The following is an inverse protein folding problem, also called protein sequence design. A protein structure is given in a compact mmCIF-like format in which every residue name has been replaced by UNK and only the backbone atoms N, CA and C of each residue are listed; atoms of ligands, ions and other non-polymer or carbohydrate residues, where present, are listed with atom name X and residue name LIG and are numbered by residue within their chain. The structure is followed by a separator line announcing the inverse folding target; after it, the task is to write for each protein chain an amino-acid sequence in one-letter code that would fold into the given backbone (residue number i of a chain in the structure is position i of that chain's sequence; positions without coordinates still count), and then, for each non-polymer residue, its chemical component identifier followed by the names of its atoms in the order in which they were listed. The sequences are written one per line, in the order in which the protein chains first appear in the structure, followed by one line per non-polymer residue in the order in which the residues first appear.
data_IF_861655599375
#
_entry.id   IF_861655599375
#
_cell.length_a   1.000
_cell.length_b   1.000
_cell.length_c   1.000
_cell.angle_alpha   90.00
_cell.angle_beta   90.00
_cell.angle_gamma   90.00
#
_symmetry.space_group_name_H-M   'P 1'
#
loop_
_entity.id
_entity.type
_entity.pdbx_description
1 polymer ?
#
# COMPACT_ATOMS: atom_id res chain seq x y z
N UNK A 1 72.79 15.04 16.81
CA UNK A 1 73.19 14.41 15.49
C UNK A 1 72.26 15.26 14.49
N UNK A 2 71.69 15.36 13.96
CA UNK A 2 70.87 16.12 12.91
C UNK A 2 70.56 17.40 13.30
N UNK A 3 70.25 17.92 14.91
CA UNK A 3 70.36 19.41 14.96
C UNK A 3 71.64 20.06 15.05
N UNK A 4 72.71 19.50 15.04
CA UNK A 4 73.94 19.93 14.75
C UNK A 4 74.29 20.02 13.31
N UNK A 5 73.99 19.03 12.56
CA UNK A 5 73.92 19.49 10.90
C UNK A 5 73.50 20.82 10.29
N UNK A 6 72.23 21.21 11.18
CA UNK A 6 71.04 22.33 10.50
C UNK A 6 72.41 23.04 11.08
N UNK A 7 72.88 23.26 12.36
CA UNK A 7 73.86 24.57 12.89
C UNK A 7 74.74 24.52 12.05
N UNK A 8 75.28 23.48 11.11
CA UNK A 8 76.51 24.23 10.60
C UNK A 8 75.91 24.58 9.25
N UNK A 9 75.05 24.59 8.53
CA UNK A 9 74.48 25.43 7.86
C UNK A 9 74.15 26.23 7.57
N UNK A 10 73.66 26.80 8.58
CA UNK A 10 73.07 27.75 8.96
C UNK A 10 73.47 29.44 8.67
N UNK A 11 74.82 29.14 8.23
CA UNK A 11 75.81 30.54 7.94
C UNK A 11 75.60 30.65 6.69
N UNK A 12 75.64 29.79 5.70
CA UNK A 12 76.00 29.97 4.32
C UNK A 12 74.71 29.85 3.27
N UNK A 13 73.72 29.16 3.63
CA UNK A 13 72.11 29.63 2.88
C UNK A 13 71.27 30.60 3.11
N UNK A 14 71.72 31.60 4.39
CA UNK A 14 70.74 32.72 4.93
C UNK A 14 71.18 33.70 3.79
N UNK A 15 72.33 33.79 3.16
CA UNK A 15 73.58 34.80 2.73
C UNK A 15 73.68 35.49 4.32
N UNK A 16 74.02 34.42 5.48
CA UNK A 16 74.09 34.80 6.62
C UNK A 16 75.49 34.94 6.99
N UNK A 17 76.19 35.54 6.46
CA UNK A 17 77.80 35.66 7.09
C UNK A 17 77.77 36.61 8.38
N UNK A 18 78.76 36.69 9.04
CA UNK A 18 78.35 36.75 10.51
C UNK A 18 78.26 38.32 10.73
N UNK A 19 77.06 39.10 10.52
CA UNK A 19 76.65 40.25 11.07
C UNK A 19 74.59 39.97 10.95
N UNK A 20 74.29 38.95 11.63
CA UNK A 20 72.56 39.03 11.24
C UNK A 20 72.89 40.75 12.97
N UNK A 21 72.36 41.74 12.24
CA UNK A 21 72.38 43.27 13.09
C UNK A 21 70.65 43.11 13.28
N UNK A 22 69.42 42.89 13.02
CA UNK A 22 68.64 42.98 13.18
C UNK A 22 67.32 42.16 14.24
N UNK A 23 67.15 42.63 15.37
CA UNK A 23 66.20 41.80 16.28
C UNK A 23 65.41 40.89 15.69
N UNK A 24 64.75 41.42 14.70
CA UNK A 24 63.63 40.23 13.66
C UNK A 24 64.21 38.69 12.96
N UNK A 25 65.36 39.03 12.93
CA UNK A 25 66.01 37.94 12.11
C UNK A 25 66.43 36.68 13.38
N UNK A 26 66.51 37.10 14.50
CA UNK A 26 66.93 36.67 15.58
C UNK A 26 65.72 36.06 16.41
N UNK A 27 64.29 36.64 16.21
CA UNK A 27 63.32 36.07 16.60
C UNK A 27 63.20 34.98 15.59
N UNK A 28 62.85 35.16 14.25
CA UNK A 28 62.55 34.50 13.01
C UNK A 28 63.65 33.44 13.79
N UNK A 29 64.63 33.09 13.71
CA UNK A 29 65.63 31.86 13.63
C UNK A 29 64.86 31.10 14.90
N UNK A 30 64.76 31.93 16.01
CA UNK A 30 64.65 30.83 17.34
C UNK A 30 63.18 30.34 17.29
N UNK A 31 62.09 30.92 16.44
CA UNK A 31 60.40 30.81 16.33
C UNK A 31 60.85 29.42 15.48
N UNK A 32 61.64 29.18 14.40
CA UNK A 32 62.18 27.96 13.50
C UNK A 32 62.44 26.98 14.11
N UNK A 33 63.21 27.02 15.23
CA UNK A 33 63.61 25.85 15.88
C UNK A 33 62.58 25.32 16.59
N UNK A 34 61.35 26.58 17.32
CA UNK A 34 60.28 26.06 17.83
C UNK A 34 59.28 25.39 17.08
N UNK A 35 58.80 25.77 15.81
CA UNK A 35 58.40 24.90 14.22
C UNK A 35 59.07 23.76 14.46
N UNK A 36 60.73 23.70 14.82
CA UNK A 36 60.90 21.98 14.20
C UNK A 36 60.65 21.38 15.22
N UNK A 37 60.65 21.54 16.50
CA UNK A 37 60.88 20.65 17.38
C UNK A 37 59.00 20.54 17.95
N UNK A 38 58.12 21.31 17.46
CA UNK A 38 56.60 21.11 17.21
C UNK A 38 56.02 20.14 16.03
N UNK A 39 57.32 20.23 14.70
CA UNK A 39 57.13 19.07 13.98
C UNK A 39 57.46 17.84 14.35
N UNK A 40 58.89 17.70 15.01
CA UNK A 40 59.36 16.39 15.34
C UNK A 40 58.45 16.00 16.76
N UNK A 41 58.23 16.55 17.75
CA UNK A 41 56.47 16.01 18.57
C UNK A 41 55.37 16.15 17.91
N UNK A 42 55.26 15.84 16.13
CA UNK A 42 53.67 15.88 15.79
C UNK A 42 53.17 16.93 15.42
N UNK A 43 53.57 17.63 16.54
CA UNK A 43 52.18 18.92 16.02
C UNK A 43 52.17 19.46 15.32
N UNK A 44 51.65 19.29 13.91
CA UNK A 44 51.94 19.57 12.58
C UNK A 44 51.19 21.04 12.49
N UNK A 45 49.97 21.23 12.96
CA UNK A 45 49.56 22.48 12.85
C UNK A 45 49.89 23.69 13.68
N UNK A 46 50.90 22.98 14.48
CA UNK A 46 51.20 23.99 15.31
C UNK A 46 52.43 24.50 15.06
N UNK A 47 53.26 23.53 13.79
CA UNK A 47 54.40 23.88 13.59
C UNK A 47 54.26 24.69 12.34
N UNK A 48 52.98 24.38 11.59
CA UNK A 48 52.41 25.30 10.75
C UNK A 48 52.04 26.96 11.43
N UNK A 49 51.53 26.89 12.36
CA UNK A 49 50.91 28.16 12.81
C UNK A 49 52.22 28.92 12.79
N UNK A 50 53.29 28.22 13.32
CA UNK A 50 54.64 29.24 13.73
C UNK A 50 55.09 29.58 12.83
N UNK A 51 56.02 28.58 11.68
CA UNK A 51 56.08 29.02 10.31
C UNK A 51 55.43 30.05 9.71
N UNK A 52 53.94 30.66 9.83
CA UNK A 52 53.37 31.66 9.95
C UNK A 52 53.98 33.02 10.50
N UNK A 53 54.10 32.45 11.88
CA UNK A 53 54.95 33.94 12.49
C UNK A 53 56.17 33.70 11.74
N UNK A 54 57.15 33.14 11.81
CA UNK A 54 58.34 33.29 10.72
C UNK A 54 58.44 33.90 9.62
N UNK A 55 57.05 33.32 8.63
CA UNK A 55 56.90 34.62 7.04
C UNK A 55 56.93 35.98 7.32
N UNK A 56 55.95 36.06 8.52
CA UNK A 56 55.84 37.60 8.68
C UNK A 56 56.63 38.25 9.28
N UNK A 57 57.56 38.00 10.11
CA UNK A 57 58.68 38.50 11.15
C UNK A 57 59.83 38.95 9.91
N UNK A 58 59.88 38.22 8.87
CA UNK A 58 60.72 37.76 7.45
C UNK A 58 59.84 38.75 6.46
N UNK A 59 59.34 39.57 6.32
CA UNK A 59 58.53 40.67 5.22
C UNK A 59 57.53 39.94 4.54
N UNK A 60 56.87 38.72 5.19
CA UNK A 60 56.47 37.82 4.12
C UNK A 60 57.31 36.94 3.14
N UNK A 61 58.41 36.80 3.54
CA UNK A 61 59.26 36.50 2.46
C UNK A 61 59.41 34.58 3.35
N UNK A 62 59.28 33.58 2.44
CA UNK A 62 59.81 32.35 2.39
C UNK A 62 60.68 32.20 2.11
N UNK A 63 61.47 30.34 2.87
CA UNK A 63 62.57 30.33 1.99
C UNK A 63 62.03 28.89 2.35
N UNK A 64 63.34 28.13 1.59
CA UNK A 64 63.42 26.48 1.12
C UNK A 64 62.93 25.98 2.42
N UNK A 65 63.76 26.03 3.58
CA UNK A 65 63.56 25.49 4.97
C UNK A 65 62.29 25.24 5.47
N UNK A 66 61.85 26.71 5.57
CA UNK A 66 60.30 26.55 5.46
C UNK A 66 59.28 26.31 4.82
N UNK A 67 59.15 26.51 3.57
CA UNK A 67 59.18 25.36 2.44
C UNK A 67 58.90 24.03 2.60
N UNK A 68 60.16 23.18 2.98
CA UNK A 68 60.49 21.73 2.88
C UNK A 68 59.12 21.43 4.49
N UNK A 69 59.63 22.33 5.99
CA UNK A 69 58.93 21.80 7.07
C UNK A 69 57.01 21.79 6.50
N UNK A 70 56.63 22.95 5.83
CA UNK A 70 55.55 23.29 5.46
C UNK A 70 54.68 22.19 4.46
N UNK A 71 55.26 21.91 3.59
CA UNK A 71 55.17 20.65 2.61
C UNK A 71 54.98 18.89 3.69
N UNK A 72 56.15 18.78 4.80
CA UNK A 72 56.05 17.85 5.14
C UNK A 72 55.03 17.82 6.13
N UNK A 73 54.59 19.15 6.67
CA UNK A 73 53.52 19.20 7.73
C UNK A 73 52.58 19.12 7.14
N UNK A 74 52.04 19.70 5.76
CA UNK A 74 50.56 19.43 5.70
C UNK A 74 50.45 18.10 4.76
N UNK A 75 51.48 17.67 4.60
CA UNK A 75 51.84 16.15 3.91
C UNK A 75 51.00 14.99 5.07
N UNK A 76 51.33 15.71 6.65
CA UNK A 76 51.11 14.46 7.56
C UNK A 76 49.51 14.99 8.19
N UNK A 77 49.30 15.98 7.69
CA UNK A 77 47.74 16.29 8.21
C UNK A 77 46.84 15.99 6.84
N UNK A 78 47.29 15.15 5.80
CA UNK A 78 46.31 14.93 4.65
C UNK A 78 46.18 16.40 3.56
N UNK A 79 46.35 17.10 3.99
CA UNK A 79 46.55 18.45 3.08
C UNK A 79 47.41 18.54 1.77
N UNK A 80 47.06 17.45 1.10
CA UNK A 80 47.98 17.01 0.06
C UNK A 80 48.21 18.29 -0.62
N UNK A 81 46.93 19.20 -1.92
CA UNK A 81 47.51 20.51 -2.16
C UNK A 81 48.51 21.28 -2.04
N UNK A 82 48.04 21.35 -0.63
CA UNK A 82 48.71 22.49 -0.25
C UNK A 82 50.52 21.62 0.73
N UNK A 83 50.79 20.97 0.46
CA UNK A 83 51.81 20.18 0.61
C UNK A 83 52.37 19.88 -0.79
N UNK A 84 51.50 19.85 -1.65
CA UNK A 84 52.40 19.99 -3.70
C UNK A 84 52.62 21.68 -3.43
N UNK A 85 51.89 22.09 -3.27
CA UNK A 85 52.41 23.69 -3.65
C UNK A 85 53.53 24.38 -3.01
N UNK A 86 53.66 23.42 -1.23
CA UNK A 86 54.63 24.02 -0.85
C UNK A 86 56.29 22.84 -1.46
N UNK A 87 56.01 22.04 -1.72
CA UNK A 87 56.96 21.22 -2.23
C UNK A 87 57.79 21.94 -3.73
N UNK A 88 56.44 22.36 -4.56
CA UNK A 88 56.76 23.38 -5.87
C UNK A 88 57.85 24.87 -5.38
N UNK A 89 57.18 25.21 -4.65
CA UNK A 89 57.82 26.45 -4.09
C UNK A 89 59.32 26.21 -3.31
N UNK A 90 59.68 24.74 -3.06
CA UNK A 90 60.72 23.93 -2.36
C UNK A 90 61.55 24.18 -3.19
N UNK A 91 61.50 23.74 -4.62
CA UNK A 91 62.04 23.14 -5.85
C UNK A 91 62.69 24.35 -6.92
N UNK A 92 62.03 25.32 -6.65
CA UNK A 92 62.20 26.60 -7.28
C UNK A 92 63.19 27.41 -6.24
N UNK A 93 63.16 27.15 -5.05
CA UNK A 93 63.95 28.24 -4.18
C UNK A 93 65.30 27.53 -3.85
N UNK A 94 66.09 26.85 -4.37
CA UNK A 94 67.45 25.99 -4.13
C UNK A 94 67.63 25.50 -5.32
N UNK A 95 69.33 25.57 -5.22
CA UNK A 95 70.28 24.63 -6.33
C UNK A 95 70.15 23.45 -5.21
N UNK A 96 70.55 22.09 -6.36
CA UNK A 96 70.63 20.45 -5.98
C UNK A 96 71.15 20.54 -4.91
N UNK A 97 71.67 20.92 -3.98
CA UNK A 97 72.99 20.82 -2.86
C UNK A 97 71.97 20.59 -1.48
N UNK A 98 71.04 20.75 -1.61
CA UNK A 98 69.87 20.94 -0.06
C UNK A 98 70.25 19.32 0.78
N UNK A 99 70.81 19.26 1.66
CA UNK A 99 70.07 18.30 2.48
C UNK A 99 69.20 17.45 2.50
N UNK A 100 68.08 18.27 2.51
CA UNK A 100 66.59 18.04 1.90
C UNK A 100 65.97 17.64 0.64
N UNK A 101 67.21 17.88 -0.11
CA UNK A 101 66.00 17.48 -1.93
C UNK A 101 65.79 16.27 -2.01
N UNK A 102 66.82 15.53 -1.65
CA UNK A 102 66.35 13.59 -2.10
C UNK A 102 64.75 13.57 -1.16
N UNK A 103 64.83 13.78 -0.40
CA UNK A 103 62.92 13.46 0.77
C UNK A 103 62.28 14.28 0.01
N UNK A 104 62.42 15.91 -0.10
CA UNK A 104 61.73 16.50 -1.01
C UNK A 104 61.06 15.48 -2.45
N UNK A 105 61.84 14.94 -3.16
CA UNK A 105 61.70 14.44 -4.43
C UNK A 105 60.57 13.32 -3.99
N UNK A 106 61.42 12.21 -3.08
CA UNK A 106 60.30 11.59 -2.41
C UNK A 106 59.23 11.85 -2.18
N UNK A 107 59.09 13.02 -1.43
CA UNK A 107 57.69 13.37 -0.97
C UNK A 107 57.08 13.95 -1.93
N UNK A 108 57.25 14.82 -3.77
CA UNK A 108 56.86 14.97 -4.72
C UNK A 108 56.44 13.95 -5.51
N UNK A 109 56.72 13.31 -5.41
CA UNK A 109 56.50 11.39 -6.10
C UNK A 109 55.41 10.86 -5.42
N UNK A 110 55.55 10.66 -4.29
CA UNK A 110 54.31 10.65 -3.49
C UNK A 110 53.40 11.45 -3.34
N UNK A 111 53.25 12.81 -3.43
CA UNK A 111 52.18 13.62 -3.67
C UNK A 111 51.84 13.33 -5.49
N UNK A 112 52.61 13.33 -6.39
CA UNK A 112 52.01 13.02 -7.98
C UNK A 112 51.42 11.68 -7.54
N UNK A 113 51.43 10.38 -7.25
CA UNK A 113 50.81 9.45 -6.99
C UNK A 113 49.54 9.22 -6.16
N UNK A 114 49.55 10.29 -5.09
CA UNK A 114 48.22 10.44 -4.59
C UNK A 114 47.30 11.16 -5.56
N UNK A 115 47.91 12.39 -6.56
CA UNK A 115 47.11 13.14 -7.20
C UNK A 115 46.52 11.83 -8.39
N UNK A 116 47.43 11.26 -8.91
CA UNK A 116 46.93 10.50 -9.77
C UNK A 116 45.92 9.30 -9.65
N UNK A 117 46.29 8.74 -8.36
CA UNK A 117 44.97 7.71 -7.65
C UNK A 117 43.63 8.57 -7.02
N UNK A 118 43.40 9.92 -6.73
CA UNK A 118 42.49 10.41 -6.76
C UNK A 118 42.00 10.64 -8.01
N UNK A 119 42.37 11.34 -9.25
CA UNK A 119 41.45 11.44 -10.44
C UNK A 119 40.93 10.18 -10.80
N UNK A 120 42.54 8.89 -10.81
CA UNK A 120 41.16 8.02 -11.18
C UNK A 120 40.41 7.55 -10.58
N UNK A 121 40.03 7.92 -9.13
CA UNK A 121 38.97 7.07 -8.38
C UNK A 121 37.63 7.97 -9.06
N UNK A 122 38.05 9.17 -9.39
CA UNK A 122 37.09 10.18 -9.68
C UNK A 122 36.60 9.99 -10.80
N UNK A 123 37.40 9.72 -12.16
CA UNK A 123 36.99 9.03 -13.21
C UNK A 123 36.30 7.38 -12.95
N UNK A 124 36.64 6.51 -12.58
CA UNK A 124 35.67 5.84 -12.27
C UNK A 124 34.55 5.66 -11.36
N UNK A 125 34.52 6.92 -10.42
CA UNK A 125 33.05 6.91 -9.95
C UNK A 125 32.24 7.67 -10.71
N UNK A 126 32.40 8.24 -11.99
CA UNK A 126 31.69 9.01 -12.89
C UNK A 126 31.00 8.08 -13.99
N UNK A 127 32.13 7.25 -14.76
CA UNK A 127 31.68 5.96 -14.88
C UNK A 127 30.84 5.37 -14.42
N UNK A 128 30.89 4.68 -13.75
CA UNK A 128 29.96 4.49 -12.47
C UNK A 128 28.84 4.95 -12.36
N UNK A 129 28.81 5.82 -12.23
CA UNK A 129 27.20 6.83 -12.84
C UNK A 129 26.48 7.29 -13.55
N UNK A 130 27.47 7.08 -14.49
CA UNK A 130 26.82 6.82 -16.19
C UNK A 130 25.95 5.48 -16.39
N UNK A 131 26.74 4.24 -16.18
CA UNK A 131 26.36 2.82 -16.08
C UNK A 131 24.79 3.31 -15.74
N UNK A 132 24.92 3.22 -14.38
CA UNK A 132 23.89 3.41 -13.21
C UNK A 132 22.27 4.32 -13.74
N UNK A 133 22.93 5.54 -14.46
CA UNK A 133 21.98 5.97 -15.11
C UNK A 133 21.29 5.80 -16.36
N UNK A 134 22.31 5.21 -17.29
CA UNK A 134 21.73 4.36 -18.34
C UNK A 134 20.73 3.19 -18.30
N UNK A 135 21.23 2.30 -16.96
CA UNK A 135 20.43 1.16 -16.76
C UNK A 135 19.09 1.76 -16.01
N UNK A 136 19.17 2.67 -15.48
CA UNK A 136 17.79 3.30 -15.04
C UNK A 136 16.61 3.53 -15.93
N UNK A 137 17.48 4.30 -17.13
CA UNK A 137 16.55 5.03 -18.16
C UNK A 137 15.65 3.67 -18.78
N UNK A 138 16.57 2.61 -19.18
CA UNK A 138 16.61 1.51 -19.55
C UNK A 138 14.99 0.70 -19.07
N UNK A 139 15.39 0.66 -17.75
CA UNK A 139 14.51 0.47 -16.57
C UNK A 139 12.95 0.84 -17.03
N UNK A 140 13.27 2.52 -16.72
CA UNK A 140 11.96 2.93 -16.96
C UNK A 140 10.98 3.11 -18.31
N UNK A 141 12.02 2.76 -19.47
CA UNK A 141 11.76 2.46 -20.58
C UNK A 141 10.75 1.26 -21.26
N UNK A 142 11.43 -0.06 -20.34
CA UNK A 142 11.55 -1.38 -20.17
C UNK A 142 9.77 -1.12 -19.58
N UNK A 143 9.40 -0.70 -18.53
CA UNK A 143 8.20 -0.47 -17.37
C UNK A 143 7.43 0.47 -18.33
N UNK A 144 7.40 1.44 -19.51
CA UNK A 144 7.01 2.01 -19.16
C UNK A 144 5.70 1.06 -20.81
N UNK A 145 6.73 0.75 -21.78
CA UNK A 145 6.57 -0.36 -22.54
C UNK A 145 5.28 -1.69 -21.73
N UNK A 146 5.78 -2.31 -20.76
CA UNK A 146 5.19 -2.98 -20.08
C UNK A 146 3.30 -3.07 -19.55
N UNK A 147 3.57 -1.14 -19.53
CA UNK A 147 2.21 -0.50 -18.64
C UNK A 147 1.38 -0.60 -20.14
N UNK A 148 2.23 -0.16 -21.11
CA UNK A 148 1.05 -0.14 -22.12
C UNK A 148 0.94 -1.43 -22.91
N UNK A 149 1.52 -1.84 -22.91
CA UNK A 149 0.81 -3.35 -23.30
C UNK A 149 0.10 -4.12 -22.20
N UNK A 150 0.01 -3.63 -20.80
CA UNK A 150 -0.93 -4.51 -20.22
C UNK A 150 -2.40 -3.20 -20.12
N UNK A 151 -1.75 -1.89 -20.84
CA UNK A 151 -3.41 -1.21 -21.00
C UNK A 151 -3.93 -1.47 -22.30
N UNK A 152 -3.13 -1.89 -23.13
CA UNK A 152 -3.69 -2.53 -24.81
C UNK A 152 -4.43 -3.73 -24.22
N UNK A 153 -4.23 -4.68 -23.36
CA UNK A 153 -4.50 -5.90 -23.23
C UNK A 153 -6.31 -5.83 -22.41
N UNK A 154 -6.45 -4.87 -21.90
CA UNK A 154 -7.31 -4.28 -20.82
C UNK A 154 -8.14 -3.71 -21.66
N UNK A 155 -7.83 -2.76 -23.00
CA UNK A 155 -8.71 -2.31 -23.84
C UNK A 155 -9.30 -3.30 -24.81
N UNK A 156 -8.47 -4.12 -25.26
CA UNK A 156 -8.79 -5.55 -26.30
C UNK A 156 -9.92 -5.90 -25.49
N UNK A 157 -9.45 -6.46 -23.99
CA UNK A 157 -11.18 -7.29 -23.28
C UNK A 157 -12.45 -6.57 -22.91
N UNK A 158 -11.92 -5.72 -22.58
CA UNK A 158 -13.13 -4.05 -22.41
C UNK A 158 -14.06 -4.12 -23.79
N UNK A 159 -13.48 -4.27 -25.29
CA UNK A 159 -13.95 -4.34 -26.80
C UNK A 159 -14.98 -5.27 -26.83
N UNK A 160 -13.84 -6.87 -26.12
CA UNK A 160 -14.67 -8.11 -26.34
C UNK A 160 -16.01 -7.96 -25.64
N UNK A 161 -16.00 -7.47 -24.24
CA UNK A 161 -16.78 -7.49 -23.42
C UNK A 161 -18.59 -6.37 -23.51
N UNK A 162 -17.76 -5.50 -24.26
CA UNK A 162 -18.54 -4.44 -24.82
C UNK A 162 -19.50 -5.33 -25.87
N UNK A 163 -19.22 -5.79 -26.71
CA UNK A 163 -19.56 -6.34 -28.32
C UNK A 163 -21.02 -7.80 -27.53
N UNK A 164 -19.79 -8.34 -26.51
CA UNK A 164 -21.27 -9.57 -25.61
C UNK A 164 -22.10 -9.10 -24.99
N UNK A 165 -22.05 -7.73 -24.48
CA UNK A 165 -23.05 -6.66 -23.92
C UNK A 165 -23.88 -6.25 -25.22
N UNK A 166 -23.24 -5.84 -25.80
CA UNK A 166 -24.69 -4.88 -27.28
C UNK A 166 -25.73 -6.24 -27.67
N UNK A 167 -25.43 -8.02 -27.37
CA UNK A 167 -25.75 -9.16 -27.59
C UNK A 167 -27.34 -9.08 -26.79
N UNK A 168 -26.89 -9.06 -25.85
CA UNK A 168 -27.51 -9.28 -24.99
C UNK A 168 -28.60 -7.99 -24.24
N UNK A 169 -28.27 -7.00 -24.86
CA UNK A 169 -29.03 -5.69 -24.54
C UNK A 169 -30.03 -6.20 -25.98
N UNK A 170 -29.86 -6.49 -26.98
CA UNK A 170 -30.81 -6.92 -28.16
C UNK A 170 -31.86 -7.81 -27.27
N UNK A 171 -31.51 -9.33 -26.79
CA UNK A 171 -32.09 -9.97 -26.80
C UNK A 171 -33.12 -9.35 -25.28
N UNK A 172 -32.53 -8.88 -24.45
CA UNK A 172 -33.24 -8.24 -23.20
C UNK A 172 -34.55 -6.94 -24.14
N UNK A 173 -33.68 -6.01 -24.94
CA UNK A 173 -34.97 -5.70 -25.52
C UNK A 173 -36.41 -5.93 -26.58
N UNK A 174 -36.41 -7.29 -27.40
CA UNK A 174 -36.94 -7.75 -27.61
C UNK A 174 -38.06 -8.80 -26.54
N UNK A 175 -37.19 -9.33 -25.64
CA UNK A 175 -38.21 -10.11 -24.33
C UNK A 175 -39.15 -8.98 -23.98
N UNK A 176 -38.59 -7.73 -23.64
CA UNK A 176 -39.35 -7.30 -23.31
C UNK A 176 -40.47 -6.03 -23.95
N UNK A 177 -40.11 -5.64 -25.55
CA UNK A 177 -41.37 -6.13 -26.48
C UNK A 177 -42.25 -6.70 -26.42
N UNK A 178 -41.80 -8.35 -26.34
CA UNK A 178 -42.52 -9.43 -25.86
C UNK A 178 -43.61 -9.15 -24.83
N UNK A 179 -43.31 -8.62 -24.20
CA UNK A 179 -43.83 -8.55 -22.79
C UNK A 179 -45.01 -7.54 -22.71
N UNK A 180 -44.53 -6.24 -22.98
CA UNK A 180 -45.33 -4.98 -23.51
C UNK A 180 -46.74 -5.70 -24.49
N UNK A 181 -46.23 -6.33 -25.46
CA UNK A 181 -47.44 -6.86 -26.73
C UNK A 181 -48.52 -7.66 -25.68
N UNK A 182 -47.62 -8.56 -24.89
CA UNK A 182 -48.70 -9.80 -24.80
C UNK A 182 -49.12 -9.38 -23.07
N UNK A 183 -48.26 -8.12 -22.49
CA UNK A 183 -49.44 -7.06 -21.74
C UNK A 183 -49.87 -8.34 -20.76
N UNK A 184 -49.34 -9.21 -20.15
CA UNK A 184 -49.98 -10.16 -18.57
C UNK A 184 -49.05 -10.00 -18.01
N UNK A 185 -49.53 -10.66 -16.45
CA UNK A 185 -48.40 -10.59 -15.19
C UNK A 185 -47.31 -11.60 -15.42
N UNK A 186 -47.54 -12.34 -16.25
CA UNK A 186 -47.00 -13.74 -16.64
C UNK A 186 -45.59 -13.44 -17.45
N UNK A 187 -45.72 -12.67 -18.70
CA UNK A 187 -44.80 -12.28 -19.72
C UNK A 187 -44.35 -11.36 -18.79
N UNK A 188 -44.47 -10.35 -18.03
CA UNK A 188 -43.87 -9.43 -17.28
C UNK A 188 -42.55 -9.80 -16.20
N UNK A 189 -43.76 -11.30 -15.60
CA UNK A 189 -42.64 -12.25 -14.70
C UNK A 189 -41.63 -12.77 -15.38
N UNK A 190 -42.10 -13.49 -16.45
CA UNK A 190 -41.09 -14.22 -17.39
C UNK A 190 -39.83 -13.21 -17.34
N UNK A 191 -40.18 -11.93 -18.07
CA UNK A 191 -39.04 -11.03 -18.96
C UNK A 191 -38.35 -10.62 -17.36
N UNK A 192 -39.05 -10.38 -16.43
CA UNK A 192 -37.76 -10.03 -15.20
C UNK A 192 -36.97 -11.13 -14.67
N UNK A 193 -37.25 -12.37 -14.82
CA UNK A 193 -36.89 -13.59 -14.70
C UNK A 193 -35.75 -14.21 -15.20
N UNK A 194 -36.07 -13.65 -16.80
CA UNK A 194 -35.07 -13.88 -17.52
C UNK A 194 -34.12 -12.59 -17.71
N UNK A 195 -34.40 -11.32 -17.36
CA UNK A 195 -33.38 -10.03 -17.25
C UNK A 195 -33.59 -9.61 -15.87
N UNK A 196 -32.95 -10.48 -14.71
CA UNK A 196 -33.26 -9.61 -13.69
C UNK A 196 -31.75 -8.43 -13.12
N UNK A 197 -31.49 -7.43 -14.06
CA UNK A 197 -30.32 -6.91 -13.69
C UNK A 197 -30.13 -6.52 -15.13
N UNK A 198 -31.00 -6.02 -16.28
CA UNK A 198 -31.02 -5.56 -17.53
C UNK A 198 -31.34 -4.21 -17.34
N UNK A 199 -31.07 -3.26 -18.58
CA UNK A 199 -31.34 -2.05 -18.43
C UNK A 199 -32.78 -1.13 -18.53
N UNK A 200 -33.52 -2.63 -18.98
CA UNK A 200 -35.05 -2.18 -18.95
C UNK A 200 -35.63 -3.17 -18.09
N UNK A 201 -35.10 -3.49 -17.01
CA UNK A 201 -35.90 -4.04 -15.69
C UNK A 201 -36.32 -3.26 -14.53
N UNK A 202 -35.83 -2.31 -14.28
CA UNK A 202 -36.82 -0.82 -14.03
C UNK A 202 -37.88 -0.69 -14.39
N UNK A 203 -37.91 -0.42 -15.67
CA UNK A 203 -39.20 -0.02 -16.47
C UNK A 203 -40.26 -1.40 -16.50
N UNK A 204 -39.73 -2.28 -16.19
CA UNK A 204 -40.55 -3.57 -16.15
C UNK A 204 -41.08 -3.61 -14.89
N UNK A 205 -40.26 -3.31 -13.50
CA UNK A 205 -40.86 -3.84 -12.41
C UNK A 205 -42.24 -2.60 -12.21
N UNK A 206 -41.45 -1.03 -12.95
CA UNK A 206 -42.23 -0.30 -12.54
C UNK A 206 -43.62 -0.21 -13.08
N UNK A 207 -43.92 -1.02 -14.70
CA UNK A 207 -44.88 -1.50 -14.76
C UNK A 207 -45.77 -2.51 -14.45
N UNK A 208 -45.02 -3.73 -13.80
CA UNK A 208 -45.68 -4.71 -13.23
C UNK A 208 -46.19 -4.22 -11.59
N UNK A 209 -45.27 -3.58 -11.02
CA UNK A 209 -46.14 -2.45 -9.88
C UNK A 209 -46.90 -1.60 -9.69
N UNK A 210 -47.11 -0.88 -10.95
CA UNK A 210 -48.28 -0.17 -10.99
C UNK A 210 -49.72 -1.09 -11.31
N UNK A 211 -49.62 -2.40 -12.19
CA UNK A 211 -50.79 -2.73 -13.10
C UNK A 211 -51.25 -4.32 -12.16
N UNK A 212 -49.91 -4.62 -11.12
CA UNK A 212 -50.15 -5.67 -9.94
C UNK A 212 -49.39 -5.66 -9.06
N UNK A 213 -50.03 -5.29 -7.83
CA UNK A 213 -49.31 -4.61 -6.66
C UNK A 213 -48.63 -5.60 -6.24
N UNK A 214 -47.33 -5.95 -5.87
CA UNK A 214 -46.69 -7.01 -4.89
C UNK A 214 -47.53 -6.96 -3.43
N UNK A 215 -48.01 -8.54 -3.40
CA UNK A 215 -48.61 -9.02 -2.36
C UNK A 215 -48.07 -8.88 -1.13
N UNK A 216 -48.61 -8.64 0.17
CA UNK A 216 -48.20 -7.79 1.32
C UNK A 216 -48.06 -9.36 2.45
N UNK A 217 -47.06 -10.10 2.97
CA UNK A 217 -46.67 -10.93 4.08
C UNK A 217 -48.08 -10.68 5.20
N UNK A 218 -48.76 -11.87 5.12
CA UNK A 218 -49.76 -11.83 6.41
C UNK A 218 -49.90 -13.62 7.24
N UNK A 219 -49.80 -13.54 8.09
CA UNK A 219 -50.01 -14.46 9.06
C UNK A 219 -51.74 -14.42 9.32
N UNK A 220 -51.77 -15.98 9.41
CA UNK A 220 -53.46 -16.95 10.25
C UNK A 220 -53.39 -18.06 9.71
N UNK A 221 -54.05 -18.02 11.48
CA UNK A 221 -53.79 -19.90 11.91
C UNK A 221 -52.25 -20.22 11.62
N UNK A 222 -51.67 -19.89 12.76
CA UNK A 222 -50.37 -20.49 12.53
C UNK A 222 -49.15 -20.48 11.08
N UNK A 223 -50.11 -20.23 10.11
CA UNK A 223 -49.15 -20.28 8.61
C UNK A 223 -49.38 -18.58 7.79
N UNK A 224 -48.57 -18.63 7.14
CA UNK A 224 -48.23 -17.44 6.26
C UNK A 224 -49.12 -17.47 4.99
N UNK A 225 -49.81 -16.44 4.49
CA UNK A 225 -49.84 -16.80 3.50
C UNK A 225 -49.45 -15.08 2.79
N UNK A 226 -50.46 -13.70 1.44
CA UNK A 226 -50.12 -12.96 0.97
C UNK A 226 -51.66 -12.13 1.21
N UNK A 227 -51.72 -11.26 1.17
CA UNK A 227 -53.03 -10.30 1.35
C UNK A 227 -52.84 -9.00 -0.11
N UNK A 228 -53.20 -8.31 -0.69
CA UNK A 228 -53.13 -7.53 -1.66
C UNK A 228 -52.59 -6.21 -1.73
N UNK A 229 -52.62 -5.66 0.02
CA UNK A 229 -52.16 -4.70 0.43
C UNK A 229 -52.34 -4.86 2.36
N UNK A 230 -51.52 -4.05 2.76
CA UNK A 230 -51.36 -3.82 4.42
C UNK A 230 -52.66 -3.70 4.74
N UNK A 231 -52.95 -4.51 5.83
CA UNK A 231 -54.11 -4.81 6.56
C UNK A 231 -55.16 -4.87 5.86
N UNK A 232 -55.52 -5.31 5.01
CA UNK A 232 -56.30 -6.54 4.13
C UNK A 232 -56.80 -7.71 4.57
N UNK A 233 -57.86 -7.89 4.68
CA UNK A 233 -58.54 -9.32 5.11
C UNK A 233 -58.49 -10.55 3.69
N UNK A 234 -58.01 -10.22 2.57
CA UNK A 234 -58.49 -10.49 1.33
C UNK A 234 -56.94 -11.39 1.18
N UNK A 235 -56.93 -12.41 1.06
CA UNK A 235 -56.09 -13.05 1.10
C UNK A 235 -55.66 -13.34 -0.15
N UNK A 236 -54.61 -13.15 -1.25
CA UNK A 236 -54.37 -13.30 -2.64
C UNK A 236 -53.36 -14.65 -2.63
N UNK A 237 -52.76 -15.13 -1.72
CA UNK A 237 -51.81 -16.20 -1.75
C UNK A 237 -52.59 -16.68 -0.26
N UNK A 238 -53.51 -17.82 -0.21
CA UNK A 238 -53.78 -18.44 0.84
C UNK A 238 -53.04 -19.15 1.80
N UNK A 239 -52.96 -18.61 3.33
CA UNK A 239 -51.93 -19.14 4.55
C UNK A 239 -51.87 -20.31 4.31
N UNK A 240 -50.09 -20.86 3.92
CA UNK A 240 -50.21 -22.59 3.86
C UNK A 240 -49.07 -22.63 4.20
N UNK A 241 -47.51 -21.68 4.01
CA UNK A 241 -46.88 -21.97 4.41
C UNK A 241 -46.17 -21.53 6.13
N UNK A 242 -45.38 -22.25 6.72
CA UNK A 242 -44.54 -22.76 8.00
C UNK A 242 -44.03 -20.92 8.06
N UNK A 243 -43.29 -20.64 7.45
CA UNK A 243 -42.70 -19.20 7.07
C UNK A 243 -42.15 -18.63 5.71
N UNK A 244 -42.71 -17.62 5.97
CA UNK A 244 -42.60 -16.77 5.11
C UNK A 244 -41.47 -15.38 4.70
N UNK A 245 -40.65 -15.17 3.78
CA UNK A 245 -40.38 -13.57 3.56
C UNK A 245 -41.32 -12.87 2.94
N UNK A 246 -40.79 -12.02 2.76
CA UNK A 246 -41.25 -10.97 2.10
C UNK A 246 -41.06 -10.53 0.26
N UNK A 247 -41.78 -10.61 -0.42
CA UNK A 247 -41.32 -10.71 -1.95
C UNK A 247 -39.80 -9.83 -2.14
N UNK A 248 -38.52 -10.65 -2.61
CA UNK A 248 -37.39 -9.72 -2.68
C UNK A 248 -37.42 -10.15 -4.41
N UNK A 249 -36.99 -9.36 -5.40
CA UNK A 249 -36.85 -9.60 -6.93
C UNK A 249 -37.62 -9.91 -7.37
N UNK A 250 -38.84 -10.10 -7.25
CA UNK A 250 -40.46 -10.62 -7.73
C UNK A 250 -40.59 -12.49 -7.26
N UNK A 251 -40.12 -12.87 -6.17
CA UNK A 251 -40.13 -14.16 -5.65
C UNK A 251 -40.25 -14.02 -3.79
N UNK A 252 -40.60 -14.61 -3.11
CA UNK A 252 -40.96 -14.89 -1.79
C UNK A 252 -40.57 -16.80 -1.49
N UNK A 253 -39.55 -16.67 -0.42
CA UNK A 253 -38.82 -17.87 -0.37
C UNK A 253 -40.10 -18.12 1.06
N UNK A 254 -40.45 -19.37 1.04
CA UNK A 254 -41.71 -19.89 1.92
C UNK A 254 -41.22 -21.58 2.51
N UNK A 255 -41.45 -21.36 3.36
CA UNK A 255 -41.27 -23.17 4.04
C UNK A 255 -42.23 -24.27 4.30
N UNK A 256 -42.47 -25.28 3.95
CA UNK A 256 -43.57 -26.32 4.63
C UNK A 256 -42.90 -27.35 4.41
N UNK A 257 -42.88 -27.76 5.72
CA UNK A 257 -42.63 -29.24 6.40
C UNK A 257 -41.12 -29.06 6.70
N UNK A 258 -40.53 -27.74 7.17
CA UNK A 258 -39.07 -27.73 7.32
C UNK A 258 -38.01 -27.62 5.80
N UNK A 259 -38.88 -27.44 5.01
CA UNK A 259 -38.31 -27.68 3.21
C UNK A 259 -38.66 -26.34 3.35
N UNK A 260 -37.84 -25.93 2.00
CA UNK A 260 -37.17 -24.21 1.18
C UNK A 260 -37.46 -24.66 0.17
N UNK A 261 -38.51 -23.74 -0.39
CA UNK A 261 -38.79 -23.23 -1.86
C UNK A 261 -39.30 -21.55 -2.44
N UNK A 262 -39.31 -21.19 -3.60
CA UNK A 262 -40.35 -19.88 -3.95
C UNK A 262 -41.06 -20.14 -4.44
N UNK A 263 -41.94 -18.84 -4.35
CA UNK A 263 -43.47 -18.71 -4.95
C UNK A 263 -43.16 -17.36 -5.72
N UNK A 264 -43.59 -17.16 -6.75
CA UNK A 264 -44.02 -15.91 -7.44
C UNK A 264 -45.54 -15.40 -6.79
N UNK A 265 -45.58 -13.88 -7.06
CA UNK A 265 -46.25 -12.94 -6.64
C UNK A 265 -47.96 -13.47 -6.99
N UNK A 266 -47.68 -14.63 -8.06
CA UNK A 266 -49.10 -15.06 -8.49
C UNK A 266 -49.53 -16.24 -6.97
N UNK A 267 -48.74 -16.74 -6.70
CA UNK A 267 -48.27 -17.61 -5.34
C UNK A 267 -48.32 -18.82 -5.98
N UNK A 268 -47.68 -19.35 -7.29
CA UNK A 268 -47.20 -19.95 -7.91
C UNK A 268 -45.58 -20.53 -7.42
N UNK A 269 -45.13 -21.89 -7.07
CA UNK A 269 -44.23 -22.23 -6.83
C UNK A 269 -43.52 -22.49 -7.81
N UNK A 270 -42.16 -21.53 -8.18
CA UNK A 270 -41.60 -21.69 -9.64
C UNK A 270 -40.30 -22.30 -9.17
N UNK A 271 -39.97 -22.36 -7.59
CA UNK A 271 -38.65 -23.40 -6.86
C UNK A 271 -39.40 -23.93 -6.05
N UNK A 272 -38.88 -25.57 -6.58
CA UNK A 272 -39.90 -26.32 -5.42
C UNK A 272 -39.53 -26.48 -3.94
N UNK A 273 -40.57 -26.97 -2.73
CA UNK A 273 -40.33 -26.90 -1.67
C UNK A 273 -39.55 -27.67 -1.30
N UNK A 274 -38.44 -28.34 -1.50
CA UNK A 274 -37.47 -29.38 -1.58
C UNK A 274 -35.81 -29.10 -0.64
N UNK A 275 -35.15 -28.03 -0.67
CA UNK A 275 -34.54 -27.68 0.08
C UNK A 275 -34.26 -27.37 1.67
N UNK A 276 -33.12 -28.36 2.30
CA UNK A 276 -33.41 -27.99 3.41
C UNK A 276 -32.77 -26.49 4.31
N UNK A 277 -31.82 -25.86 3.47
CA UNK A 277 -31.31 -24.09 3.68
C UNK A 277 -31.75 -23.75 1.95
N UNK A 278 -32.44 -22.50 2.13
CA UNK A 278 -32.33 -21.79 1.52
C UNK A 278 -32.03 -20.11 1.73
N UNK A 279 -30.89 -19.27 0.69
CA UNK A 279 -31.25 -17.54 1.44
C UNK A 279 -31.97 -17.12 0.77
N UNK A 280 -32.48 -15.35 0.52
CA UNK A 280 -33.15 -14.85 0.30
C UNK A 280 -32.25 -14.75 -1.46
N UNK A 281 -33.30 -14.24 -2.57
CA UNK A 281 -32.76 -14.05 -4.13
C UNK A 281 -32.37 -12.48 -3.53
N UNK A 282 -30.61 -12.30 -3.86
CA UNK A 282 -29.75 -11.47 -4.15
C UNK A 282 -28.77 -11.89 -5.41
N UNK A 283 -28.82 -10.52 -6.96
CA UNK A 283 -27.96 -11.47 -7.88
C UNK A 283 -28.55 -12.14 -8.67
N UNK A 284 -29.83 -12.46 -8.51
CA UNK A 284 -31.03 -13.19 -9.59
C UNK A 284 -30.79 -14.68 -9.25
N UNK A 285 -30.32 -15.21 -7.93
CA UNK A 285 -29.85 -16.20 -7.21
C UNK A 285 -30.41 -16.70 -5.64
N UNK A 286 -29.89 -17.52 -5.64
CA UNK A 286 -30.59 -18.17 -3.79
C UNK A 286 -29.43 -19.42 -3.75
N UNK A 287 -28.54 -18.97 -3.35
CA UNK A 287 -27.91 -20.03 -2.45
C UNK A 287 -28.83 -20.95 -1.69
N UNK A 288 -28.93 -22.29 -2.12
CA UNK A 288 -29.72 -23.56 -1.52
C UNK A 288 -29.13 -24.74 -1.47
N UNK A 289 -29.30 -25.59 -0.46
CA UNK A 289 -28.52 -26.85 0.11
C UNK A 289 -29.84 -28.11 -0.15
N UNK A 290 -29.27 -29.15 -0.77
CA UNK A 290 -30.17 -29.94 -1.24
C UNK A 290 -29.05 -31.35 -1.08
N UNK A 291 -29.68 -31.89 0.25
CA UNK A 291 -28.39 -32.49 1.00
C UNK A 291 -27.52 -32.47 1.48
N UNK A 292 -25.98 -33.07 1.16
CA UNK A 292 -25.19 -32.42 1.46
C UNK A 292 -24.61 -31.65 0.53
N UNK A 293 -25.21 -31.42 -0.68
CA UNK A 293 -24.84 -30.24 -1.76
C UNK A 293 -25.25 -28.30 -1.62
N UNK A 294 -24.46 -27.71 -1.43
CA UNK A 294 -24.89 -26.60 -2.02
C UNK A 294 -24.72 -25.95 -2.89
N UNK A 295 -25.50 -25.14 -3.54
CA UNK A 295 -25.15 -24.64 -5.04
C UNK A 295 -26.11 -23.27 -5.25
N UNK A 296 -26.35 -22.58 -6.08
CA UNK A 296 -26.87 -21.63 -6.70
C UNK A 296 -27.96 -21.40 -7.16
N UNK A 297 -29.21 -21.49 -7.22
CA UNK A 297 -30.63 -21.38 -8.50
C UNK A 297 -30.78 -20.21 -8.85
N UNK A 298 -31.23 -20.30 -9.42
CA UNK A 298 -31.65 -18.59 -10.59
C UNK A 298 -33.44 -18.46 -10.05
N UNK A 299 -33.85 -17.74 -10.69
CA UNK A 299 -35.76 -17.55 -10.42
C UNK A 299 -36.54 -18.66 -11.08
N UNK A 300 -35.88 -19.43 -12.27
CA UNK A 300 -36.72 -20.53 -12.42
C UNK A 300 -36.51 -21.77 -11.74
N UNK A 301 -35.22 -21.63 -10.74
CA UNK A 301 -34.69 -22.97 -9.83
C UNK A 301 -34.13 -23.72 -10.63
N UNK A 302 -33.56 -23.49 -11.87
CA UNK A 302 -32.03 -24.05 -12.88
C UNK A 302 -30.85 -23.77 -12.01
N UNK A 303 -30.02 -24.46 -11.42
CA UNK A 303 -28.80 -24.47 -10.85
C UNK A 303 -28.20 -23.24 -12.23
N UNK A 304 -27.12 -22.74 -11.76
CA UNK A 304 -26.18 -21.95 -11.90
C UNK A 304 -25.20 -22.36 -13.06
N UNK A 305 -24.70 -23.12 -12.31
CA UNK A 305 -23.26 -24.56 -13.03
C UNK A 305 -24.16 -25.58 -12.66
N UNK A 306 -23.23 -26.99 -13.17
CA UNK A 306 -23.42 -27.87 -12.42
C UNK A 306 -22.83 -28.26 -11.42
N UNK A 307 -21.71 -27.33 -11.08
CA UNK A 307 -20.55 -27.44 -9.80
C UNK A 307 -21.81 -27.11 -8.41
N UNK A 308 -21.20 -28.24 -7.86
CA UNK A 308 -21.14 -28.14 -6.18
C UNK A 308 -20.59 -27.86 -5.22
N UNK A 309 -20.62 -27.23 -3.74
CA UNK A 309 -19.97 -26.86 -2.99
C UNK A 309 -20.39 -27.77 -1.57
N UNK A 310 -19.43 -27.63 -0.20
CA UNK A 310 -19.99 -27.74 0.61
C UNK A 310 -20.57 -26.70 1.26
N UNK A 311 -20.37 -26.02 1.40
CA UNK A 311 -21.57 -24.68 1.68
C UNK A 311 -21.08 -23.63 1.25
N UNK A 312 -22.43 -22.49 0.51
CA UNK A 312 -22.05 -21.31 0.29
C UNK A 312 -22.92 -20.21 0.86
N UNK A 313 -22.20 -18.56 0.42
CA UNK A 313 -23.23 -17.36 0.85
C UNK A 313 -23.90 -16.87 -0.35
N UNK A 314 -24.76 -16.55 0.04
CA UNK A 314 -25.58 -15.54 -0.75
C UNK A 314 -24.72 -14.06 -1.64
N UNK A 315 -25.04 -14.19 -2.91
CA UNK A 315 -24.50 -12.85 -3.95
C UNK A 315 -24.26 -11.80 -3.09
N UNK A 316 -23.46 -10.81 -2.84
CA UNK A 316 -23.51 -9.54 -1.93
C UNK A 316 -22.18 -9.13 -2.79
N UNK A 317 -22.82 -7.61 -3.39
CA UNK A 317 -21.94 -6.83 -4.24
C UNK A 317 -21.41 -7.97 -5.80
N UNK A 318 -22.63 -8.97 -6.56
CA UNK A 318 -22.48 -9.62 -7.63
C UNK A 318 -21.18 -10.78 -7.22
N UNK A 319 -20.94 -10.88 -6.23
CA UNK A 319 -20.17 -12.35 -5.60
C UNK A 319 -20.55 -12.95 -4.99
N UNK A 320 -20.45 -14.31 -4.47
CA UNK A 320 -21.08 -15.42 -3.17
C UNK A 320 -19.31 -15.64 -3.12
N UNK A 321 -19.62 -16.26 -2.48
CA UNK A 321 -18.70 -17.22 -1.81
C UNK A 321 -19.14 -18.68 -1.40
N UNK A 322 -18.05 -19.39 -2.09
CA UNK A 322 -18.41 -20.92 -1.70
C UNK A 322 -17.53 -21.72 -1.21
N UNK A 323 -17.93 -22.77 -1.01
CA UNK A 323 -16.83 -23.69 0.29
C UNK A 323 -16.50 -25.19 -0.60
N UNK A 324 -14.75 -25.24 -1.12
CA UNK A 324 -14.73 -26.12 -1.96
C UNK A 324 -14.56 -27.90 -1.44
N UNK A 325 -14.34 -28.85 -1.58
CA UNK A 325 -13.96 -30.14 -1.06
C UNK A 325 -13.18 -30.14 0.39
N UNK A 326 -12.33 -28.94 0.17
CA UNK A 326 -11.11 -28.88 1.08
C UNK A 326 -11.52 -27.93 1.81
N UNK A 327 -12.92 -27.67 1.78
CA UNK A 327 -13.24 -26.73 3.19
C UNK A 327 -12.53 -25.26 3.04
N UNK A 328 -12.39 -24.51 2.01
CA UNK A 328 -11.83 -23.41 1.58
C UNK A 328 -12.70 -22.60 0.93
N UNK A 329 -13.07 -21.32 1.15
CA UNK A 329 -13.89 -20.42 1.09
C UNK A 329 -12.59 -19.86 -0.68
N UNK A 330 -13.76 -19.57 -1.70
CA UNK A 330 -13.30 -18.35 -2.82
C UNK A 330 -14.34 -18.13 -3.35
N UNK A 331 -14.56 -16.71 -4.29
CA UNK A 331 -15.77 -16.28 -4.47
C UNK A 331 -16.11 -16.59 -6.20
N UNK A 332 -16.63 -16.58 -6.25
CA UNK A 332 -17.88 -16.85 -7.78
C UNK A 332 -18.56 -15.21 -8.57
N UNK A 333 -18.57 -15.12 -9.65
CA UNK A 333 -19.44 -14.68 -10.25
C UNK A 333 -20.97 -14.41 -10.53
N UNK A 334 -22.13 -13.82 -11.14
CA UNK A 334 -23.18 -14.24 -11.40
C UNK A 334 -23.05 -15.60 -12.75
N UNK A 335 -22.26 -15.64 -13.11
CA UNK A 335 -21.36 -16.50 -14.59
C UNK A 335 -20.85 -18.26 -13.94
N UNK A 336 -21.15 -17.61 -12.71
CA UNK A 336 -20.62 -19.16 -12.13
C UNK A 336 -18.95 -18.99 -11.97
N UNK A 337 -18.13 -18.24 -12.61
CA UNK A 337 -17.03 -18.50 -12.86
C UNK A 337 -15.79 -18.01 -11.45
N UNK A 338 -15.25 -18.69 -11.28
CA UNK A 338 -14.01 -18.60 -9.97
C UNK A 338 -13.55 -17.25 -10.26
N UNK A 339 -13.67 -15.74 -9.60
CA UNK A 339 -13.06 -14.66 -9.74
C UNK A 339 -12.24 -14.83 -8.20
N UNK A 340 -12.27 -15.30 -7.20
CA UNK A 340 -11.16 -15.45 -6.29
C UNK A 340 -10.84 -16.90 -5.70
N UNK A 341 -9.92 -17.20 -5.54
CA UNK A 341 -9.32 -18.80 -5.55
C UNK A 341 -10.07 -19.04 -4.10
N UNK A 342 -10.24 -20.84 -4.38
CA UNK A 342 -10.39 -21.31 -3.15
C UNK A 342 -9.28 -21.82 -2.35
N UNK A 343 -8.85 -20.43 -1.37
CA UNK A 343 -7.81 -20.10 -0.72
C UNK A 343 -8.20 -20.01 1.08
N UNK A 344 -8.98 -19.76 1.07
CA UNK A 344 -9.35 -19.15 2.51
C UNK A 344 -9.71 -19.98 3.63
N UNK A 345 -9.64 -19.98 4.84
CA UNK A 345 -10.61 -20.56 5.97
C UNK A 345 -11.78 -20.14 6.50
N UNK A 346 -12.03 -18.74 6.49
CA UNK A 346 -13.27 -18.14 6.55
C UNK A 346 -13.34 -16.93 5.68
N UNK A 347 -14.70 -16.57 5.24
CA UNK A 347 -14.62 -15.15 4.90
C UNK A 347 -15.90 -14.86 4.89
N UNK A 348 -15.88 -13.18 5.16
CA UNK A 348 -17.01 -12.60 5.35
C UNK A 348 -18.27 -12.14 4.01
N UNK A 349 -19.01 -10.96 4.19
CA UNK A 349 -19.31 -10.70 3.12
C UNK A 349 -19.01 -9.41 2.44
N UNK A 350 -18.68 -9.36 1.09
CA UNK A 350 -18.04 -8.05 0.14
C UNK A 350 -19.32 -6.78 0.90
N UNK A 351 -18.66 -5.76 0.92
CA UNK A 351 -19.36 -4.64 1.46
C UNK A 351 -18.35 -3.16 0.87
N UNK A 352 -18.70 -2.39 -0.39
CA UNK A 352 -17.80 -1.71 -0.51
C UNK A 352 -16.38 -1.72 -1.56
N UNK A 353 -16.68 -2.97 -2.33
CA UNK A 353 -15.56 -3.52 -2.68
C UNK A 353 -14.66 -4.20 -2.00
N UNK A 354 -14.97 -4.09 -0.85
CA UNK A 354 -13.89 -5.36 0.37
C UNK A 354 -14.53 -6.32 0.68
N UNK A 355 -13.76 -7.99 0.91
CA UNK A 355 -14.11 -8.82 1.95
C UNK A 355 -13.18 -9.05 3.29
N UNK A 356 -13.52 -9.38 4.08
CA UNK A 356 -12.47 -10.03 5.36
C UNK A 356 -12.05 -11.25 4.96
N UNK A 357 -11.33 -11.63 4.71
CA UNK A 357 -10.42 -13.48 4.68
C UNK A 357 -9.64 -13.69 5.40
N UNK A 358 -10.01 -14.95 6.11
CA UNK A 358 -8.94 -15.56 7.23
C UNK A 358 -8.74 -16.91 6.88
N UNK A 359 -7.25 -16.49 7.35
CA UNK A 359 -6.54 -18.15 6.85
C UNK A 359 -5.87 -18.78 8.65
N UNK A 360 -6.16 -19.83 8.74
CA UNK A 360 -5.27 -20.58 9.38
C UNK A 360 -4.02 -20.81 9.54
N UNK A 361 -3.61 -20.37 10.35
CA UNK A 361 -1.77 -20.50 10.71
C UNK A 361 -1.42 -20.44 11.79
N UNK A 362 -1.47 -22.71 11.86
CA UNK A 362 -0.85 -22.68 13.37
C UNK A 362 -1.97 -23.11 14.15
N UNK A 363 -2.87 -23.73 13.73
CA UNK A 363 -4.24 -23.30 14.54
C UNK A 363 -4.43 -22.18 15.04
N UNK A 364 -4.13 -20.55 14.67
CA UNK A 364 -4.57 -19.57 14.48
C UNK A 364 -5.14 -19.35 13.58
N UNK A 365 -6.71 -18.38 13.55
CA UNK A 365 -6.72 -17.68 12.48
C UNK A 365 -6.25 -16.05 12.17
N UNK A 366 -5.84 -15.77 11.31
CA UNK A 366 -5.17 -14.43 11.13
C UNK A 366 -6.13 -13.80 9.77
N UNK A 367 -6.47 -12.62 10.03
CA UNK A 367 -7.60 -11.90 8.87
C UNK A 367 -7.14 -10.92 8.05
N UNK A 368 -7.47 -10.78 6.68
CA UNK A 368 -7.07 -9.64 6.16
C UNK A 368 -8.24 -9.05 5.27
N UNK A 369 -7.82 -8.24 4.61
CA UNK A 369 -9.06 -7.48 3.51
C UNK A 369 -8.53 -7.55 1.81
N UNK A 370 -9.54 -8.19 1.25
CA UNK A 370 -9.01 -8.87 -0.05
C UNK A 370 -9.93 -7.83 -1.19
N UNK A 371 -9.82 -6.95 -2.20
CA UNK A 371 -10.98 -6.65 -2.81
C UNK A 371 -11.62 -7.39 -3.91
N UNK A 372 -12.67 -6.92 -4.89
CA UNK A 372 -12.90 -7.37 -5.66
C UNK A 372 -12.79 -8.39 -6.87
N UNK A 373 -11.04 -8.49 -7.09
CA UNK A 373 -10.22 -8.80 -8.32
C UNK A 373 -9.57 -9.98 -7.46
N UNK A 374 -10.15 -10.35 -6.02
CA UNK A 374 -8.67 -11.02 -5.33
C UNK A 374 -7.31 -10.25 -4.71
N UNK A 375 -7.49 -9.32 -5.11
CA UNK A 375 -5.99 -8.42 -4.68
C UNK A 375 -6.26 -7.92 -3.50
N UNK A 376 -5.37 -8.39 -2.25
CA UNK A 376 -5.08 -8.51 -1.09
C UNK A 376 -4.73 -6.86 -0.69
N UNK A 377 -5.53 -6.59 0.04
CA UNK A 377 -5.10 -4.60 0.53
C UNK A 377 -4.45 -4.94 1.33
N UNK A 378 -4.39 -5.92 2.46
CA UNK A 378 -3.79 -6.07 4.58
C UNK A 378 -2.86 -7.52 4.21
N UNK A 379 -1.99 -7.45 4.85
CA UNK A 379 -1.47 -8.96 4.92
C UNK A 379 -2.27 -9.20 6.11
N UNK A 380 -1.69 -10.54 6.56
CA UNK A 380 -3.09 -11.38 7.62
C UNK A 380 -1.98 -11.58 8.62
N UNK A 381 -2.85 -9.70 9.31
CA UNK A 381 -2.12 -9.92 10.64
C UNK A 381 -3.06 -10.00 11.59
N UNK A 382 -4.22 -9.45 11.33
CA UNK A 382 -5.42 -9.55 12.25
C UNK A 382 -5.78 -10.85 12.84
N UNK A 383 -6.51 -10.41 14.11
CA UNK A 383 -6.82 -11.90 15.06
C UNK A 383 -8.41 -11.55 14.68
N UNK A 384 -9.15 -10.13 14.66
CA UNK A 384 -10.26 -9.96 13.71
C UNK A 384 -10.37 -9.18 12.66
N UNK A 385 -10.99 -8.99 11.81
CA UNK A 385 -11.87 -8.24 10.96
C UNK A 385 -12.73 -7.89 10.26
N UNK A 386 -13.71 -6.84 10.71
CA UNK A 386 -14.91 -6.69 10.63
C UNK A 386 -15.51 -6.54 8.80
N UNK A 387 -16.60 -6.26 8.63
CA UNK A 387 -16.88 -5.98 6.91
C UNK A 387 -16.62 -4.43 7.17
N UNK A 388 -16.42 -3.75 5.96
CA UNK A 388 -16.06 -2.78 5.68
C UNK A 388 -17.81 -2.07 5.71
N UNK A 389 -17.80 -0.68 6.58
CA UNK A 389 -18.44 0.27 6.46
C UNK A 389 -18.10 1.28 6.59
N UNK A 390 -18.92 2.36 5.83
CA UNK A 390 -18.53 4.14 5.91
C UNK A 390 -17.40 4.31 5.23
N UNK A 391 -16.64 3.58 4.33
CA UNK A 391 -15.06 3.61 4.17
C UNK A 391 -14.09 3.13 4.85
N UNK A 392 -14.11 2.57 5.99
CA UNK A 392 -13.50 1.71 6.99
C UNK A 392 -13.42 0.61 6.99
N UNK A 393 -12.19 -0.28 7.38
CA UNK A 393 -12.82 -1.43 8.21
C UNK A 393 -12.18 -1.43 9.58
N UNK A 394 -12.53 -2.39 10.52
CA UNK A 394 -12.43 -2.07 11.88
C UNK A 394 -11.41 -3.43 11.96
N UNK A 395 -10.13 -3.70 12.74
CA UNK A 395 -9.28 -4.25 12.79
C UNK A 395 -8.98 -4.74 14.36
N UNK A 396 -9.05 -6.01 14.74
CA UNK A 396 -8.14 -6.37 16.16
C UNK A 396 -6.61 -6.80 15.95
N UNK A 397 -6.11 -6.50 16.07
CA UNK A 397 -4.11 -7.04 16.53
C UNK A 397 -4.09 -6.69 17.92
N UNK A 398 -3.13 -7.58 18.72
CA UNK A 398 -2.47 -7.94 20.21
C UNK A 398 -3.81 -7.42 20.95
N UNK A 399 -4.97 -8.10 20.77
CA UNK A 399 -6.84 -7.78 21.77
C UNK A 399 -6.70 -6.26 21.49
N UNK A 400 -5.93 -5.65 20.41
CA UNK A 400 -6.57 -3.78 20.51
C UNK A 400 -7.12 -3.87 19.08
N UNK A 401 -8.43 -2.76 18.66
CA UNK A 401 -9.01 -1.93 17.67
C UNK A 401 -8.46 -1.20 16.88
N UNK A 402 -8.62 -1.21 16.00
CA UNK A 402 -7.44 -0.46 15.32
C UNK A 402 -8.24 -0.12 13.48
N UNK A 403 -8.43 1.03 12.93
CA UNK A 403 -8.82 1.14 11.40
C UNK A 403 -8.06 1.34 10.34
N UNK A 404 -8.60 0.84 9.39
CA UNK A 404 -8.20 0.72 8.35
C UNK A 404 -8.75 1.59 7.18
N UNK A 405 -8.28 2.07 5.94
CA UNK A 405 -8.98 2.59 4.80
C UNK A 405 -9.14 1.59 3.84
N UNK A 406 -10.13 1.96 2.49
CA UNK A 406 -10.11 0.78 1.79
C UNK A 406 -9.12 0.52 0.69
N UNK A 407 -8.02 0.95 1.29
CA UNK A 407 -6.30 0.48 0.71
C UNK A 407 -5.85 -0.13 1.12
N UNK A 408 -6.16 -0.50 2.27
CA UNK A 408 -5.31 -1.31 3.45
C UNK A 408 -4.45 -0.37 4.33
N UNK A 409 -4.45 0.83 4.14
CA UNK A 409 -3.51 1.81 4.91
C UNK A 409 -4.20 1.76 6.57
N UNK A 410 -3.16 1.75 7.50
CA UNK A 410 -3.94 1.95 8.99
C UNK A 410 -4.42 3.35 9.28
N UNK A 411 -4.83 3.71 9.34
CA UNK A 411 -5.58 4.84 9.83
C UNK A 411 -5.60 5.36 11.19
N UNK A 412 -5.98 4.12 12.19
CA UNK A 412 -5.67 4.07 13.57
C UNK A 412 -4.60 2.94 13.95
N UNK A 413 -3.65 3.03 14.75
CA UNK A 413 -3.01 1.84 14.89
C UNK A 413 -3.70 1.13 16.20
N UNK A 414 -3.92 -0.14 15.97
CA UNK A 414 -4.25 -1.38 17.35
C UNK A 414 -3.91 -0.90 18.57
N UNK A 415 -5.04 0.37 19.21
CA UNK A 415 -5.05 1.15 20.29
C UNK A 415 -5.65 1.01 21.29
N UNK A 416 -6.98 0.88 20.45
CA UNK A 416 -8.43 0.85 21.53
C UNK A 416 -8.81 -0.39 22.07
N UNK A 417 -9.14 0.04 23.09
CA UNK A 417 -9.46 -1.52 23.68
C UNK A 417 -10.92 -1.75 22.64
N UNK A 418 -11.88 -1.12 22.46
CA UNK A 418 -12.74 -1.45 21.34
C UNK A 418 -13.29 -0.40 20.70
N UNK A 419 -13.76 -0.69 19.25
CA UNK A 419 -14.30 0.47 18.67
C UNK A 419 -15.86 -0.10 18.11
N UNK A 420 -16.61 0.54 18.28
CA UNK A 420 -18.20 0.17 17.73
C UNK A 420 -18.58 0.40 16.21
N UNK A 421 -19.74 -0.33 15.83
CA UNK A 421 -19.95 0.09 14.80
C UNK A 421 -20.17 1.96 14.20
N UNK A 422 -19.83 2.24 13.46
CA UNK A 422 -19.81 3.47 12.75
C UNK A 422 -21.63 3.85 12.66
N UNK A 423 -21.90 4.99 13.19
CA UNK A 423 -23.30 5.44 13.20
C UNK A 423 -23.82 6.55 12.20
N UNK A 424 -24.69 6.90 11.78
CA UNK A 424 -25.05 7.43 10.77
C UNK A 424 -24.63 8.97 10.81
N UNK A 425 -24.36 9.56 11.18
CA UNK A 425 -23.51 10.58 12.06
C UNK A 425 -22.04 10.90 11.50
N UNK A 426 -21.87 9.78 11.87
CA UNK A 426 -20.12 9.49 11.19
C UNK A 426 -19.15 9.12 11.91
N UNK A 427 -19.69 8.89 13.52
CA UNK A 427 -19.35 8.63 14.75
C UNK A 427 -19.04 7.34 14.53
N UNK A 428 -17.80 6.04 15.86
CA UNK A 428 -17.85 5.46 16.30
C UNK A 428 -17.59 5.63 17.51
N UNK A 429 -18.36 4.64 18.58
CA UNK A 429 -18.02 5.33 19.91
C UNK A 429 -16.66 3.89 19.89
N UNK A 430 -15.51 4.80 20.68
CA UNK A 430 -14.24 4.04 21.03
C UNK A 430 -13.71 4.15 21.85
N UNK A 431 -12.92 3.09 22.63
CA UNK A 431 -12.77 3.06 24.26
C UNK A 431 -11.24 3.04 24.27
N UNK A 432 -10.43 3.79 24.89
CA UNK A 432 -8.88 4.11 24.87
C UNK A 432 -8.67 4.29 26.13
N UNK A 433 -7.83 3.49 27.12
CA UNK A 433 -7.49 3.64 28.71
C UNK A 433 -8.27 3.89 29.34
N UNK A 434 -9.10 3.47 29.09
CA UNK A 434 -10.73 3.44 30.13
C UNK A 434 -11.33 4.42 29.47
N UNK A 435 -11.45 5.89 28.84
CA UNK A 435 -11.97 6.66 28.63
C UNK A 435 -12.86 6.74 27.15
N UNK A 436 -14.05 6.79 27.10
CA UNK A 436 -14.61 6.63 26.20
C UNK A 436 -14.53 8.05 25.13
N UNK A 437 -14.49 7.44 23.92
CA UNK A 437 -14.50 9.02 23.28
C UNK A 437 -14.91 8.62 21.72
N UNK A 438 -15.45 9.56 21.02
CA UNK A 438 -16.45 9.46 19.92
C UNK A 438 -14.82 9.33 18.63
N UNK A 439 -14.94 8.55 17.73
CA UNK A 439 -14.18 8.21 16.49
C UNK A 439 -14.58 8.42 15.36
N UNK A 440 -14.06 9.28 14.45
CA UNK A 440 -14.65 9.84 13.31
C UNK A 440 -13.50 8.60 12.65
N UNK A 441 -14.01 8.73 10.58
CA UNK A 441 -13.69 7.92 10.08
C UNK A 441 -11.89 8.23 9.40
N UNK A 442 -11.73 9.19 9.90
CA UNK A 442 -10.09 10.07 9.55
C UNK A 442 -9.29 9.48 11.25
N UNK A 443 -9.88 8.52 12.12
CA UNK A 443 -9.31 8.01 13.16
C UNK A 443 -8.87 9.64 14.65
N UNK A 444 -9.45 10.55 14.49
CA UNK A 444 -9.64 11.24 15.09
C UNK A 444 -10.44 11.39 16.23
N UNK A 445 -10.04 11.25 17.39
CA UNK A 445 -10.60 11.41 18.80
C UNK A 445 -11.39 12.79 19.33
N UNK A 446 -12.57 12.39 19.43
CA UNK A 446 -13.20 13.53 19.94
C UNK A 446 -14.14 13.38 21.30
N UNK A 447 -14.40 14.37 22.24
CA UNK A 447 -15.34 14.16 23.24
C UNK A 447 -16.64 15.48 23.09
N UNK A 448 -17.78 14.53 23.56
CA UNK A 448 -18.68 16.00 23.76
C UNK A 448 -18.96 16.92 25.06
N UNK A 449 -18.69 18.15 24.47
CA UNK A 449 -18.79 19.08 26.29
C UNK A 449 -19.81 20.00 25.44
N UNK A 450 -21.08 20.15 26.84
CA UNK A 450 -21.79 21.26 26.76
C UNK A 450 -22.17 20.86 25.07
N UNK A 451 -22.49 19.88 24.27
CA UNK A 451 -22.93 19.97 22.84
C UNK A 451 -22.31 20.05 21.96
N UNK A 452 -21.35 20.39 22.32
CA UNK A 452 -20.33 21.16 21.71
C UNK A 452 -19.17 19.91 21.16
N UNK A 453 -18.26 19.44 20.10
CA UNK A 453 -17.82 18.55 19.71
C UNK A 453 -15.99 19.12 19.81
N UNK A 454 -15.60 18.40 20.77
CA UNK A 454 -13.75 18.77 21.04
C UNK A 454 -12.87 17.76 20.94
N UNK A 455 -12.10 18.11 19.98
CA UNK A 455 -11.09 16.85 19.30
C UNK A 455 -9.83 16.85 21.00
N UNK A 456 -9.57 15.71 20.80
CA UNK A 456 -9.06 15.08 21.60
C UNK A 456 -7.21 14.27 21.65
N UNK A 457 -6.01 14.98 22.37
CA UNK A 457 -5.07 13.92 21.81
C UNK A 457 -4.75 12.90 23.24
N UNK A 458 -3.94 11.79 22.87
CA UNK A 458 -4.06 10.82 24.04
C UNK A 458 -2.70 11.08 24.33
#
# INVERSE_FOLDING_TARGET
MKKLIYLFIAASSLGMTAAAQNPNDIKARNLYFEALDEFDSKKYQNALNTIAKVEKLLGGKSNARLYYLTAKANFNLGNYDAASAACKNYFVSIPRQDPGYDEMLGLSSSLEAISIAAQKKIAEEAEQRKIAEAERIKREQEEAIAAEARRAKEAARRAEDAKQQLVLDKVEADDFKMAQQTNTQDAYQQFLYNHPYGKLTEKAEKEMARKWPTPVRAFKKNKYGFVDKVGSSKFVIKAAYDQATDFKEGLARVSKGGKYGFINTNGDVVVPIKYAVASNYSYGFAAVKDGNAAYFVDKTGKPLTEETYMDTKAFSEGLAAAQDQYFKYGFINTKGEVVIPFEYSAVSWFKEGIVAVGMNENGKMRYAYVNKNGERLTDFLYEEAKDFQNGVGRVKLEGKYGLVDKFGASITCCEYDYISEFKQDGYALAKKNGHDVLLDKEGVAWVKVNGVMVKVKF
#
